data_IF_660085918250
#
_entry.id   IF_660085918250
#
_cell.length_a   1.000
_cell.length_b   1.000
_cell.length_c   1.000
_cell.angle_alpha   90.00
_cell.angle_beta   90.00
_cell.angle_gamma   90.00
#
_symmetry.space_group_name_H-M   'P 1'
#
loop_
_entity.id
_entity.type
_entity.pdbx_description
1 polymer ?
#
# COMPACT_ATOMS: atom_id res chain seq x y z
N UNK A 1 6.00 8.61 -17.89
CA UNK A 1 4.62 9.21 -19.15
C UNK A 1 4.30 9.90 -18.70
N UNK A 2 4.11 9.61 -17.54
CA UNK A 2 2.77 10.75 -16.91
C UNK A 2 3.57 12.39 -16.82
N UNK A 3 4.71 12.70 -16.15
CA UNK A 3 5.17 13.84 -15.87
C UNK A 3 6.03 14.49 -17.49
N UNK A 4 5.89 13.37 -18.25
CA UNK A 4 6.88 14.18 -19.37
C UNK A 4 5.52 14.46 -20.60
N UNK A 5 3.94 14.40 -19.56
CA UNK A 5 3.05 15.28 -20.67
C UNK A 5 2.63 14.07 -21.61
N UNK A 6 2.44 12.55 -21.65
CA UNK A 6 2.40 11.43 -22.46
C UNK A 6 0.87 10.26 -21.68
N UNK A 7 0.31 11.58 -21.26
CA UNK A 7 -0.60 10.77 -20.21
C UNK A 7 -1.81 9.75 -20.62
N UNK A 8 -1.96 10.05 -22.48
CA UNK A 8 -2.91 8.96 -22.86
C UNK A 8 -2.40 7.61 -23.32
N UNK A 9 -1.02 7.68 -23.61
CA UNK A 9 0.14 6.54 -23.27
C UNK A 9 0.14 5.46 -22.44
N UNK A 10 0.10 6.97 -21.08
CA UNK A 10 0.02 5.98 -20.17
C UNK A 10 -1.23 5.53 -19.02
N UNK A 11 -2.04 6.43 -19.64
CA UNK A 11 -3.52 5.35 -19.42
C UNK A 11 -3.82 4.10 -20.26
N UNK A 12 -3.52 4.21 -21.14
CA UNK A 12 -3.65 2.84 -22.21
C UNK A 12 -2.64 2.00 -21.81
N UNK A 13 -1.71 2.12 -20.95
CA UNK A 13 -0.75 0.97 -20.56
C UNK A 13 -1.13 0.50 -18.87
N UNK A 14 -1.88 1.71 -18.17
CA UNK A 14 -2.60 0.90 -17.07
C UNK A 14 -4.14 0.26 -17.69
N UNK A 15 -4.97 0.59 -18.04
CA UNK A 15 -5.69 -0.84 -19.10
C UNK A 15 -5.11 -1.50 -19.54
N UNK A 16 -4.36 -1.72 -20.08
CA UNK A 16 -3.25 -2.92 -20.24
C UNK A 16 -3.44 -3.79 -19.17
N UNK A 17 -2.41 -2.88 -18.38
CA UNK A 17 -2.20 -4.18 -17.01
C UNK A 17 -2.88 -4.60 -16.04
N UNK A 18 -4.21 -3.27 -16.22
CA UNK A 18 -5.52 -3.96 -15.52
C UNK A 18 -6.50 -5.14 -16.15
N UNK A 19 -5.98 -5.47 -17.32
CA UNK A 19 -6.73 -6.38 -18.08
C UNK A 19 -5.89 -7.85 -18.00
N UNK A 20 -4.71 -7.72 -17.92
CA UNK A 20 -3.62 -8.65 -18.01
C UNK A 20 -3.30 -9.27 -16.24
N UNK A 21 -3.06 -8.50 -16.08
CA UNK A 21 -2.40 -8.84 -14.93
C UNK A 21 -3.82 -8.59 -13.65
N UNK A 22 -4.63 -7.65 -13.83
CA UNK A 22 -5.75 -7.54 -12.83
C UNK A 22 -5.38 -6.79 -11.83
N UNK A 23 -4.62 -6.00 -12.21
CA UNK A 23 -4.28 -4.61 -10.95
C UNK A 23 -4.60 -3.01 -11.61
N UNK A 24 -4.64 -2.16 -11.15
CA UNK A 24 -5.19 -1.02 -11.43
C UNK A 24 -3.91 0.02 -10.30
N UNK A 25 -2.63 0.20 -11.18
CA UNK A 25 -2.06 1.08 -10.34
C UNK A 25 -2.25 2.06 -11.53
N UNK A 26 -2.14 3.38 -10.77
CA UNK A 26 -3.09 4.65 -11.50
C UNK A 26 -1.37 5.33 -11.75
N UNK A 27 -1.02 5.70 -13.41
CA UNK A 27 0.31 6.23 -13.38
C UNK A 27 0.52 7.40 -12.88
N UNK A 28 0.34 8.22 -12.17
CA UNK A 28 0.41 9.25 -11.40
C UNK A 28 0.73 8.78 -10.02
N UNK A 29 0.42 7.50 -9.46
CA UNK A 29 1.51 6.71 -8.18
C UNK A 29 3.06 7.14 -8.01
N UNK A 30 3.21 7.60 -7.37
CA UNK A 30 4.70 7.88 -6.70
C UNK A 30 5.33 6.45 -6.39
N UNK A 31 6.16 5.65 -7.16
CA UNK A 31 6.64 4.40 -6.53
C UNK A 31 8.12 4.17 -6.88
N UNK A 32 8.47 4.22 -5.10
CA UNK A 32 10.05 4.14 -4.94
C UNK A 32 10.88 2.84 -5.51
N UNK A 33 12.04 2.47 -5.20
CA UNK A 33 12.97 1.28 -5.45
C UNK A 33 12.60 0.21 -4.69
N UNK A 34 12.96 -1.17 -5.37
CA UNK A 34 12.75 -2.24 -4.16
C UNK A 34 11.61 -2.39 -3.97
N UNK A 35 10.28 -2.04 -4.23
CA UNK A 35 8.97 -2.69 -4.07
C UNK A 35 8.69 -3.83 -4.91
N UNK A 36 8.34 -4.85 -3.60
CA UNK A 36 7.95 -6.07 -4.05
C UNK A 36 6.32 -5.65 -4.09
N UNK A 37 5.41 -6.92 -5.26
CA UNK A 37 4.43 -6.92 -5.48
C UNK A 37 4.22 -8.26 -5.00
N UNK A 38 3.64 -8.96 -4.45
CA UNK A 38 3.59 -10.63 -4.41
C UNK A 38 2.43 -11.04 -4.72
N UNK A 39 1.73 -11.36 -5.63
CA UNK A 39 0.98 -12.52 -6.37
C UNK A 39 0.00 -11.45 -7.39
N UNK A 40 -0.12 -10.19 -6.71
CA UNK A 40 -0.30 -8.62 -7.03
C UNK A 40 -2.21 -8.64 -7.55
N UNK A 41 -2.51 -9.64 -7.93
CA UNK A 41 -4.24 -9.74 -8.34
C UNK A 41 -4.45 -8.95 -7.17
N UNK A 42 -5.67 -8.04 -7.92
CA UNK A 42 -6.80 -7.03 -7.14
C UNK A 42 -6.35 -6.11 -6.66
N UNK A 43 -4.77 -5.89 -6.80
CA UNK A 43 -4.05 -4.69 -6.07
C UNK A 43 -4.33 -3.14 -6.75
N UNK A 44 -5.22 -2.12 -5.86
CA UNK A 44 -5.17 -0.73 -6.49
C UNK A 44 -4.58 0.01 -5.68
N UNK A 45 -3.81 0.97 -6.63
CA UNK A 45 -2.92 1.95 -6.14
C UNK A 45 -3.43 3.74 -6.73
N UNK A 46 -3.97 4.43 -5.75
CA UNK A 46 -4.64 5.78 -6.46
C UNK A 46 -3.33 6.79 -7.00
N UNK A 47 -4.03 7.58 -7.64
CA UNK A 47 -3.27 8.74 -8.20
C UNK A 47 -2.27 9.31 -7.37
N UNK A 48 -2.55 9.61 -6.22
CA UNK A 48 -1.95 10.68 -5.39
C UNK A 48 -0.94 9.64 -3.85
N UNK A 49 -1.47 8.73 -4.69
CA UNK A 49 -0.16 7.47 -3.40
C UNK A 49 1.45 7.17 -3.83
N UNK A 50 1.89 7.15 -2.39
CA UNK A 50 3.26 7.38 -2.31
C UNK A 50 3.97 5.97 -1.83
N UNK A 51 4.61 5.50 -2.43
CA UNK A 51 4.95 4.57 -1.94
C UNK A 51 6.82 4.32 -2.12
N UNK A 52 7.36 4.17 -0.86
CA UNK A 52 8.83 4.23 -0.39
C UNK A 52 9.09 3.18 -1.26
N UNK A 53 10.22 3.11 -0.52
CA UNK A 53 11.45 2.36 -0.88
C UNK A 53 11.45 1.23 0.18
N UNK A 54 11.80 -0.05 -0.86
CA UNK A 54 12.05 -1.09 -0.02
C UNK A 54 10.27 -1.76 0.57
N UNK A 55 9.27 -1.00 -0.05
CA UNK A 55 7.82 -1.48 0.49
C UNK A 55 7.03 -2.84 0.00
N UNK A 56 6.60 -4.40 0.27
CA UNK A 56 5.96 -5.06 -0.06
C UNK A 56 4.70 -5.38 0.38
N UNK A 57 3.91 -5.52 -0.51
CA UNK A 57 2.43 -5.36 -0.59
C UNK A 57 2.05 -7.02 -1.15
N UNK A 58 0.76 -7.62 -0.78
CA UNK A 58 0.58 -8.86 -1.19
C UNK A 58 -1.10 -8.40 -2.19
N UNK A 59 -1.50 -9.44 -3.05
CA UNK A 59 -2.69 -9.50 -3.33
C UNK A 59 -3.94 -8.65 -2.86
N UNK A 60 -4.70 -8.18 -3.83
CA UNK A 60 -6.07 -7.19 -3.28
C UNK A 60 -5.53 -6.31 -2.43
N UNK A 61 -4.45 -5.69 -2.19
CA UNK A 61 -4.46 -4.30 -1.61
C UNK A 61 -4.97 -3.20 -2.05
N UNK A 62 -4.96 -2.14 -1.53
CA UNK A 62 -6.09 -1.13 -1.84
C UNK A 62 -5.32 0.13 -1.05
N UNK A 63 -4.68 1.00 -1.97
CA UNK A 63 -4.29 2.06 -1.33
C UNK A 63 -4.78 3.32 -1.93
N UNK A 64 -6.20 4.07 -1.29
CA UNK A 64 -7.77 3.88 -1.94
C UNK A 64 -7.92 5.59 -0.90
N UNK A 65 -8.91 6.51 -2.06
CA UNK A 65 -9.27 7.38 -1.38
C UNK A 65 -10.79 7.19 -0.89
N UNK A 66 -11.07 8.06 -0.38
CA UNK A 66 -12.64 8.05 1.04
C UNK A 66 -13.68 8.49 0.35
N UNK A 67 -13.46 9.17 -1.11
CA UNK A 67 -14.50 9.53 -1.98
C UNK A 67 -14.78 11.01 -2.39
N UNK A 68 -15.20 11.46 -1.48
CA UNK A 68 -15.46 13.01 -1.88
C UNK A 68 -14.63 14.00 -1.55
N UNK A 69 -12.85 13.63 -1.56
CA UNK A 69 -11.71 14.55 -1.93
C UNK A 69 -11.20 14.69 -3.00
N UNK A 70 -10.95 16.13 -3.68
CA UNK A 70 -10.29 16.71 -4.50
C UNK A 70 -8.69 16.44 -4.04
N UNK A 71 -7.13 16.73 -5.14
CA UNK A 71 -6.25 16.64 -4.99
C UNK A 71 -5.38 15.43 -3.99
N UNK A 72 -4.71 15.76 -3.31
CA UNK A 72 -4.06 15.20 -2.57
C UNK A 72 -4.72 14.10 -1.62
N UNK A 73 -4.98 13.16 -1.92
CA UNK A 73 -6.04 12.20 -1.22
C UNK A 73 -6.01 10.48 -1.24
N UNK A 74 -4.81 10.08 -1.48
CA UNK A 74 -4.66 8.80 -1.02
C UNK A 74 -3.32 8.36 -0.59
N UNK A 75 -3.12 6.97 0.23
CA UNK A 75 -1.99 7.05 1.26
C UNK A 75 -0.76 6.70 0.81
N UNK A 76 0.50 7.75 2.05
CA UNK A 76 1.66 7.91 2.04
C UNK A 76 2.47 6.24 2.71
N UNK A 77 2.74 5.44 2.12
CA UNK A 77 3.65 3.68 2.74
C UNK A 77 5.14 4.72 2.77
N UNK A 78 5.66 4.55 3.99
CA UNK A 78 6.99 4.98 4.32
C UNK A 78 7.65 3.25 3.85
N UNK A 79 8.79 3.98 3.76
CA UNK A 79 10.09 2.48 3.54
C UNK A 79 9.84 1.31 4.64
N UNK A 80 10.13 0.25 4.24
CA UNK A 80 10.49 -0.96 4.88
C UNK A 80 8.76 -1.78 5.10
N UNK A 81 7.68 -0.50 4.62
CA UNK A 81 6.29 -1.17 5.09
C UNK A 81 6.19 -2.34 4.76
N UNK A 82 5.28 -3.60 5.32
CA UNK A 82 4.94 -4.55 5.08
C UNK A 82 3.20 -4.30 5.05
N UNK A 83 2.41 -4.57 3.80
CA UNK A 83 1.32 -4.82 3.94
C UNK A 83 0.49 -6.14 3.17
N UNK A 84 -0.08 -6.68 4.33
CA UNK A 84 -0.61 -8.48 3.91
C UNK A 84 -1.96 -8.49 2.96
N UNK A 85 -2.29 -9.46 2.88
CA UNK A 85 -3.19 -9.64 1.26
C UNK A 85 -4.66 -9.09 2.29
N UNK A 86 -5.84 -8.56 1.40
CA UNK A 86 -6.57 -7.92 1.03
C UNK A 86 -6.84 -6.35 2.24
N UNK A 87 -5.70 -5.85 2.71
CA UNK A 87 -5.90 -4.59 3.16
C UNK A 87 -6.44 -3.61 2.93
N UNK A 88 -6.87 -2.89 3.28
CA UNK A 88 -7.11 -1.44 2.76
C UNK A 88 -7.07 -0.53 3.63
N UNK A 89 -5.97 0.83 2.44
CA UNK A 89 -5.78 1.95 3.52
C UNK A 89 -6.41 3.07 2.76
N UNK A 90 -7.20 3.52 3.48
CA UNK A 90 -8.15 4.30 2.58
C UNK A 90 -7.60 6.14 3.33
N UNK A 91 -7.94 6.95 2.24
CA UNK A 91 -7.76 8.49 2.63
C UNK A 91 -5.88 8.92 2.89
N UNK A 92 -5.91 10.16 2.74
CA UNK A 92 -4.37 10.88 2.67
C UNK A 92 -3.45 10.61 4.00
N UNK A 93 -3.71 9.64 4.53
CA UNK A 93 -2.93 9.28 5.58
C UNK A 93 -1.76 8.68 5.65
N UNK A 94 -0.88 8.30 6.52
CA UNK A 94 0.83 8.10 6.85
C UNK A 94 0.51 6.17 7.18
N UNK A 95 1.45 5.49 6.75
CA UNK A 95 1.59 4.55 7.17
C UNK A 95 3.37 4.71 7.30
N UNK A 96 3.52 4.49 8.92
CA UNK A 96 5.05 4.93 9.11
C UNK A 96 6.11 3.80 8.95
N UNK A 97 7.42 4.26 8.66
CA UNK A 97 8.43 3.36 8.60
C UNK A 97 8.56 2.15 9.29
N UNK A 98 8.27 1.20 8.40
CA UNK A 98 8.85 -0.35 9.16
C UNK A 98 7.57 -1.35 9.91
N UNK A 99 6.53 -0.42 9.26
CA UNK A 99 5.43 -0.49 9.90
C UNK A 99 5.09 -2.12 9.42
N UNK A 100 3.49 -2.73 9.97
CA UNK A 100 3.03 -3.93 9.19
C UNK A 100 1.33 -3.52 9.66
N UNK A 101 0.45 -4.21 8.03
CA UNK A 101 -0.61 -4.10 8.25
C UNK A 101 -0.85 -5.29 8.02
N UNK A 102 -1.75 -5.66 8.89
CA UNK A 102 -2.13 -7.28 8.66
C UNK A 102 -3.13 -7.84 7.59
N UNK A 103 -3.34 -9.03 7.40
CA UNK A 103 -4.16 -9.32 6.09
C UNK A 103 -5.42 -8.91 6.23
N UNK A 104 -6.74 -8.42 5.55
CA UNK A 104 -8.00 -8.18 5.55
C UNK A 104 -7.76 -6.78 6.38
N UNK A 105 -6.87 -5.47 6.60
CA UNK A 105 -7.17 -4.89 7.56
C UNK A 105 -7.59 -3.99 7.09
N UNK A 106 -8.87 -2.96 7.62
CA UNK A 106 -8.85 -1.83 7.32
C UNK A 106 -8.56 -0.36 7.74
N UNK A 107 -7.27 0.30 7.05
CA UNK A 107 -6.60 1.19 8.18
C UNK A 107 -7.14 2.59 7.37
N UNK A 108 -7.74 3.46 8.49
CA UNK A 108 -8.65 4.66 8.32
C UNK A 108 -7.74 5.69 8.93
N UNK A 109 -6.79 5.69 9.82
CA UNK A 109 -6.28 6.31 10.56
C UNK A 109 -4.53 6.11 10.23
N UNK A 110 -3.59 7.15 10.28
CA UNK A 110 -2.16 6.88 10.23
C UNK A 110 -2.08 6.13 11.26
N UNK A 111 -0.71 5.81 10.55
CA UNK A 111 -0.04 4.35 11.46
C UNK A 111 1.60 4.88 11.98
N UNK A 112 1.51 4.64 13.16
CA UNK A 112 2.92 5.03 13.94
C UNK A 112 4.04 3.96 13.02
N UNK A 113 5.47 4.70 13.05
CA UNK A 113 6.81 3.63 12.42
C UNK A 113 6.38 2.50 13.34
N UNK A 114 7.15 0.96 13.17
CA UNK A 114 7.64 -0.02 13.69
C UNK A 114 6.29 -0.54 14.55
N UNK A 115 4.72 -0.17 13.74
CA UNK A 115 4.32 -0.68 14.55
C UNK A 115 2.99 -2.04 13.79
N UNK A 116 2.76 -2.60 14.52
CA UNK A 116 2.10 -3.68 14.00
C UNK A 116 0.31 -3.17 14.31
N UNK A 117 -0.54 -3.16 12.88
CA UNK A 117 -1.95 -2.77 13.47
C UNK A 117 -2.81 -3.94 12.16
N UNK A 118 -4.25 -4.88 12.98
CA UNK A 118 -4.65 -5.81 12.23
C UNK A 118 -6.58 -5.49 12.60
N UNK A 119 -6.96 -5.63 12.09
CA UNK A 119 -8.64 -5.50 11.99
C UNK A 119 -9.03 -4.54 11.35
N UNK A 120 -10.80 -4.83 11.59
CA UNK A 120 -11.72 -3.91 10.58
C UNK A 120 -12.58 -3.06 11.82
N UNK A 121 -12.60 -1.58 12.06
CA UNK A 121 -11.12 -0.89 11.73
C UNK A 121 -9.66 -1.17 12.36
N UNK A 122 -8.66 -1.19 11.64
CA UNK A 122 -7.48 -1.46 12.41
C UNK A 122 -7.08 -0.71 13.76
N UNK A 123 -6.47 -1.76 14.34
CA UNK A 123 -6.37 -1.18 16.09
C UNK A 123 -4.87 -1.80 16.12
N UNK A 124 -3.98 -1.73 16.87
CA UNK A 124 -2.54 -1.74 17.26
C UNK A 124 -2.12 -2.53 17.83
N UNK A 125 -1.97 -3.83 17.79
CA UNK A 125 -1.71 -5.35 17.99
C UNK A 125 -0.25 -5.71 18.61
N UNK A 126 0.97 -4.59 18.42
CA UNK A 126 1.80 -5.13 18.46
C UNK A 126 2.78 -4.46 17.94
N UNK A 127 4.34 -5.30 18.05
CA UNK A 127 5.35 -3.99 16.89
C UNK A 127 6.19 -5.01 16.10
N UNK A 128 6.37 -5.06 14.79
CA UNK A 128 6.80 -6.06 14.08
C UNK A 128 8.66 -6.38 14.83
N UNK A 129 8.67 -7.80 14.90
CA UNK A 129 9.89 -8.23 15.34
C UNK A 129 11.46 -7.56 14.45
N UNK A 130 11.23 -7.40 13.22
CA UNK A 130 12.52 -6.52 12.31
C UNK A 130 12.15 -5.20 11.87
N UNK A 131 13.30 -4.72 11.79
CA UNK A 131 13.05 -3.30 11.38
C UNK A 131 12.33 -2.96 10.08
N UNK A 132 12.73 -4.01 9.01
CA UNK A 132 12.25 -3.42 7.60
C UNK A 132 11.36 -5.05 7.53
N UNK A 133 9.59 -5.35 7.85
CA UNK A 133 9.23 -6.52 7.73
C UNK A 133 8.72 -6.74 6.45
N UNK A 134 9.22 -5.70 5.29
CA UNK A 134 8.79 -6.25 3.93
C UNK A 134 9.94 -7.13 3.63
N UNK A 135 11.31 -7.13 3.89
CA UNK A 135 11.87 -7.47 3.68
C UNK A 135 12.01 -9.52 4.24
N UNK A 136 11.59 -9.23 5.23
CA UNK A 136 11.19 -10.25 5.59
C UNK A 136 10.09 -11.05 5.40
N UNK A 137 9.22 -10.69 4.60
CA UNK A 137 7.69 -11.21 4.32
C UNK A 137 6.64 -12.24 5.75
N UNK A 138 7.28 -11.83 6.85
CA UNK A 138 6.32 -12.59 7.66
C UNK A 138 5.18 -11.85 8.04
N UNK A 139 4.38 -12.66 7.55
CA UNK A 139 3.06 -11.61 7.77
C UNK A 139 2.21 -12.34 8.91
N UNK A 140 2.64 -12.74 9.99
CA UNK A 140 2.24 -13.34 11.50
C UNK A 140 2.20 -12.22 12.22
N UNK A 141 1.08 -11.97 12.68
CA UNK A 141 0.24 -10.77 13.66
C UNK A 141 0.99 -11.50 15.20
N UNK A 142 1.66 -11.21 15.80
CA UNK A 142 2.17 -11.69 16.99
C UNK A 142 1.18 -11.44 18.09
N UNK A 143 0.03 -12.17 18.20
CA UNK A 143 -0.36 -11.71 19.36
C UNK A 143 0.82 -12.06 20.66
N UNK A 144 0.57 -11.06 21.53
CA UNK A 144 1.56 -10.84 22.36
C UNK A 144 1.45 -12.32 23.54
N UNK A 145 2.11 -12.84 24.08
CA UNK A 145 2.14 -13.99 24.59
C UNK A 145 1.23 -13.49 25.89
#
# INVERSE_FOLDING_TARGET
LWLNNRQALALHLQSLCAEVFCVDIHPGAQIGGGVMIDHATGLVIGETAVVKDNVSMLHGVTLGGIGNESGDRHPKIRSGVLIAAGAKILGNIEVGEGAKVGAGTLVLESVNPHTTVAGVPARVVGKPREAAPALEMDQRINSAP
#
